data_IF_680425220707
#
_entry.id   IF_680425220707
#
_cell.length_a   1.000
_cell.length_b   1.000
_cell.length_c   1.000
_cell.angle_alpha   90.00
_cell.angle_beta   90.00
_cell.angle_gamma   90.00
#
_symmetry.space_group_name_H-M   'P 1'
#
loop_
_entity.id
_entity.type
_entity.pdbx_description
1 polymer ?
#
# COMPACT_ATOMS: atom_id res chain seq x y z
N UNK A 1 2.47 -4.13 -73.09
CA UNK A 1 2.46 -3.17 -71.89
C UNK A 1 4.51 -4.15 -71.44
N UNK A 2 4.62 -3.33 -70.88
CA UNK A 2 6.49 -3.25 -70.55
C UNK A 2 7.44 -3.65 -70.83
N UNK A 3 8.07 -2.54 -71.73
CA UNK A 3 9.40 -2.09 -71.45
C UNK A 3 10.13 -3.07 -70.32
N UNK A 4 11.49 -2.74 -70.09
CA UNK A 4 12.58 -3.32 -71.25
C UNK A 4 13.77 -3.31 -69.70
N UNK A 5 15.08 -3.85 -70.53
CA UNK A 5 16.26 -3.29 -69.75
C UNK A 5 17.21 -3.27 -68.52
N UNK A 6 17.70 -4.04 -67.63
CA UNK A 6 19.26 -3.99 -68.13
C UNK A 6 20.04 -4.09 -66.62
N UNK A 7 21.07 -5.03 -67.22
CA UNK A 7 22.85 -5.26 -66.39
C UNK A 7 22.91 -5.31 -65.20
N UNK A 8 23.93 -6.18 -65.18
CA UNK A 8 25.11 -6.44 -63.68
C UNK A 8 25.48 -4.45 -63.70
N UNK A 9 25.84 -4.54 -62.32
CA UNK A 9 27.37 -4.38 -61.79
C UNK A 9 27.56 -3.83 -60.52
N UNK A 10 28.44 -4.65 -59.97
CA UNK A 10 29.17 -3.82 -58.76
C UNK A 10 28.86 -3.45 -57.31
N UNK A 11 29.04 -4.13 -56.23
CA UNK A 11 30.26 -4.00 -55.83
C UNK A 11 31.18 -3.00 -55.15
N UNK A 12 30.58 -2.56 -54.28
CA UNK A 12 31.78 -1.93 -53.27
C UNK A 12 30.75 -0.28 -52.50
N UNK A 13 30.48 -0.73 -50.99
CA UNK A 13 30.78 0.49 -49.93
C UNK A 13 30.66 0.27 -48.65
N UNK A 14 31.97 0.56 -47.96
CA UNK A 14 31.74 1.00 -46.61
C UNK A 14 31.34 0.63 -45.10
N UNK A 15 32.27 -0.42 -44.48
CA UNK A 15 32.26 -0.52 -43.41
C UNK A 15 32.85 1.21 -42.70
N UNK A 16 31.82 1.78 -42.25
CA UNK A 16 32.31 3.08 -41.59
C UNK A 16 31.95 2.49 -39.87
N UNK A 17 33.16 2.22 -39.35
CA UNK A 17 32.85 2.34 -37.37
C UNK A 17 32.89 3.46 -37.11
N UNK A 18 32.10 3.96 -36.18
CA UNK A 18 32.06 5.52 -35.86
C UNK A 18 31.61 4.75 -34.19
N UNK A 19 32.67 5.26 -33.33
CA UNK A 19 32.49 5.10 -32.11
C UNK A 19 31.42 5.43 -30.93
N UNK A 20 30.94 4.41 -29.99
CA UNK A 20 30.81 4.56 -29.09
C UNK A 20 31.14 4.25 -27.88
N UNK A 21 32.38 4.88 -27.41
CA UNK A 21 32.69 5.06 -26.18
C UNK A 21 31.67 5.33 -25.36
N UNK A 22 31.73 3.82 -24.07
CA UNK A 22 31.03 4.14 -23.20
C UNK A 22 31.23 4.44 -22.15
N UNK A 23 30.76 6.19 -22.23
CA UNK A 23 30.62 6.84 -20.47
C UNK A 23 29.60 5.95 -19.96
N UNK A 24 30.44 5.36 -18.71
CA UNK A 24 29.87 4.73 -17.57
C UNK A 24 29.79 5.72 -16.93
N UNK A 25 28.55 6.27 -16.91
CA UNK A 25 28.18 7.10 -15.37
C UNK A 25 27.49 6.06 -14.32
N UNK A 26 28.23 5.83 -13.44
CA UNK A 26 26.84 5.16 -12.52
C UNK A 26 25.62 5.91 -12.68
N UNK A 27 24.51 5.31 -12.94
CA UNK A 27 23.19 5.88 -13.00
C UNK A 27 23.02 5.87 -11.38
N UNK A 28 22.91 7.39 -10.96
CA UNK A 28 22.07 6.86 -9.97
C UNK A 28 21.01 7.09 -9.53
N UNK A 29 20.65 5.77 -9.48
CA UNK A 29 19.15 5.56 -8.85
C UNK A 29 19.05 5.94 -7.76
N UNK A 30 18.60 6.84 -8.19
CA UNK A 30 17.70 7.52 -6.88
C UNK A 30 16.03 6.48 -7.07
N UNK A 31 16.00 5.79 -6.31
CA UNK A 31 14.66 4.88 -6.38
C UNK A 31 14.22 5.89 -5.05
N UNK A 32 12.67 6.36 -5.57
CA UNK A 32 11.82 7.28 -5.22
C UNK A 32 11.91 6.84 -3.27
N UNK A 33 12.24 7.73 -2.72
CA UNK A 33 11.74 7.46 -1.31
C UNK A 33 10.02 7.38 -0.65
N UNK A 34 9.23 7.30 -2.01
CA UNK A 34 7.98 7.75 -1.73
C UNK A 34 7.37 6.47 -1.10
N UNK A 35 8.07 5.27 -1.17
CA UNK A 35 7.56 3.44 -1.14
C UNK A 35 8.22 3.09 -0.07
N UNK A 36 8.66 4.13 1.10
CA UNK A 36 9.67 3.28 2.40
C UNK A 36 8.49 3.30 3.42
N UNK A 37 7.86 2.04 3.73
CA UNK A 37 7.13 1.78 4.90
C UNK A 37 7.79 2.22 6.37
N UNK A 38 7.91 3.08 7.04
CA UNK A 38 8.59 3.71 8.12
C UNK A 38 8.04 4.51 8.63
N UNK A 39 7.31 4.40 10.01
CA UNK A 39 6.42 5.35 11.02
C UNK A 39 7.48 5.40 12.36
N UNK A 40 7.46 6.32 13.19
CA UNK A 40 7.60 6.18 14.38
C UNK A 40 6.74 5.74 15.56
N UNK A 41 7.41 4.64 16.34
CA UNK A 41 7.08 3.85 17.10
C UNK A 41 6.44 4.66 18.45
N UNK A 42 5.04 4.23 18.35
CA UNK A 42 4.35 5.01 19.58
C UNK A 42 4.66 4.44 20.92
N UNK A 43 4.52 5.09 21.86
CA UNK A 43 5.20 4.63 23.04
C UNK A 43 4.07 3.93 23.82
N UNK A 44 5.18 2.44 24.07
CA UNK A 44 4.09 1.78 24.64
C UNK A 44 4.05 0.20 24.15
N UNK A 45 4.12 0.57 21.94
CA UNK A 45 3.69 -0.20 21.27
C UNK A 45 5.24 -0.60 20.69
N UNK A 46 5.08 -1.72 20.41
CA UNK A 46 6.52 -2.70 19.86
C UNK A 46 6.23 -2.51 17.94
N UNK A 47 7.20 -2.01 17.58
CA UNK A 47 7.04 -1.91 15.89
C UNK A 47 7.58 -3.53 15.64
N UNK A 48 7.27 -3.96 14.86
CA UNK A 48 8.22 -5.54 14.35
C UNK A 48 7.94 -5.23 12.66
N UNK A 49 8.92 -5.36 11.84
CA UNK A 49 8.74 -5.42 10.40
C UNK A 49 8.45 -7.00 9.96
N UNK A 50 7.97 -7.16 8.70
CA UNK A 50 7.56 -8.38 7.77
C UNK A 50 6.47 -9.00 8.86
N UNK A 51 5.30 -8.49 8.88
CA UNK A 51 4.75 -8.94 10.07
C UNK A 51 3.81 -10.60 9.27
N UNK A 52 3.44 -11.61 9.91
CA UNK A 52 2.98 -12.95 9.83
C UNK A 52 2.15 -12.16 8.44
N UNK A 53 0.76 -11.26 8.15
CA UNK A 53 0.30 -11.17 7.01
C UNK A 53 0.74 -10.85 5.69
N UNK A 54 2.03 -10.08 5.75
CA UNK A 54 2.80 -10.02 4.51
C UNK A 54 3.32 -10.89 3.84
N UNK A 55 3.70 -11.99 4.63
CA UNK A 55 4.22 -13.83 3.70
C UNK A 55 3.03 -14.22 2.76
N UNK A 56 1.68 -13.73 2.70
CA UNK A 56 0.95 -14.46 2.05
C UNK A 56 0.83 -13.38 0.85
N UNK A 57 1.43 -12.63 0.75
CA UNK A 57 1.22 -11.43 -0.70
C UNK A 57 2.56 -11.12 -0.91
N UNK A 58 2.65 -11.70 -2.63
CA UNK A 58 3.26 -11.04 -3.26
C UNK A 58 3.62 -9.39 -2.79
N UNK A 59 4.97 -8.41 -2.99
CA UNK A 59 5.11 -6.93 -3.14
C UNK A 59 4.12 -6.53 -1.87
N UNK A 60 4.10 -7.01 -0.98
CA UNK A 60 3.92 -6.54 -0.01
C UNK A 60 4.70 -6.64 1.38
N UNK A 61 4.71 -5.57 2.34
CA UNK A 61 5.40 -5.59 3.29
C UNK A 61 4.84 -4.65 4.47
N UNK A 62 4.75 -5.24 5.61
CA UNK A 62 3.98 -4.56 6.67
C UNK A 62 4.83 -4.69 8.25
N UNK A 63 4.04 -3.44 8.78
CA UNK A 63 4.75 -3.63 10.44
C UNK A 63 3.65 -4.02 11.03
N UNK A 64 3.81 -5.00 12.17
CA UNK A 64 3.00 -5.64 12.81
C UNK A 64 3.52 -4.85 14.26
N UNK A 65 2.13 -4.10 14.64
CA UNK A 65 1.99 -2.99 15.65
C UNK A 65 1.95 -4.25 17.18
N UNK A 66 2.83 -4.21 18.52
CA UNK A 66 2.20 -5.18 19.36
C UNK A 66 1.98 -4.22 21.24
N UNK A 67 1.54 -4.37 21.30
CA UNK A 67 1.35 -4.40 23.01
C UNK A 67 1.13 -5.34 24.06
N UNK A 68 2.18 -5.43 25.27
CA UNK A 68 2.20 -6.58 26.07
C UNK A 68 1.80 -7.92 25.09
N UNK A 69 2.54 -7.86 23.58
CA UNK A 69 2.84 -9.44 23.54
C UNK A 69 1.50 -9.99 22.74
N UNK A 70 0.49 -8.74 22.37
CA UNK A 70 -0.35 -9.17 21.41
C UNK A 70 -0.03 -8.20 20.55
N UNK A 71 -0.71 -8.71 18.74
CA UNK A 71 -0.69 -7.61 17.96
C UNK A 71 -2.19 -7.50 18.33
N UNK A 72 -1.84 -5.68 17.59
CA UNK A 72 -2.89 -4.85 18.13
C UNK A 72 -3.29 -4.36 16.38
N UNK A 73 -2.65 -4.63 15.69
CA UNK A 73 -3.35 -4.17 14.25
C UNK A 73 -1.56 -4.38 13.25
N UNK A 74 -1.77 -3.85 12.02
CA UNK A 74 -0.85 -3.70 11.30
C UNK A 74 -0.99 -2.39 10.20
N UNK A 75 -0.01 -2.43 9.55
CA UNK A 75 -0.02 -0.99 8.63
C UNK A 75 0.79 -1.64 7.47
N UNK A 76 0.33 -1.99 6.32
CA UNK A 76 0.91 -2.86 5.14
C UNK A 76 1.28 -1.55 3.62
N UNK A 77 2.20 -1.65 3.20
CA UNK A 77 2.63 -1.05 1.80
C UNK A 77 2.38 -2.18 0.86
N UNK A 78 1.76 -2.19 0.08
CA UNK A 78 1.17 -3.60 -1.32
C UNK A 78 0.87 -2.99 -2.46
N UNK A 79 0.97 -3.60 -3.66
CA UNK A 79 0.12 -3.83 -4.85
C UNK A 79 -0.03 -5.01 -5.21
N UNK A 80 -0.42 -5.34 -4.01
CA UNK A 80 -1.42 -6.99 -4.56
C UNK A 80 -2.83 -6.80 -4.49
N UNK A 81 -3.09 -7.43 -5.82
CA UNK A 81 -4.66 -7.40 -6.04
C UNK A 81 -5.35 -8.41 -4.99
N UNK A 82 -4.51 -9.37 -4.96
CA UNK A 82 -5.04 -10.69 -4.09
C UNK A 82 -5.19 -9.86 -2.67
N UNK A 83 -4.06 -8.55 -2.49
CA UNK A 83 -4.05 -8.56 -0.84
C UNK A 83 -5.41 -7.34 -0.58
N UNK A 84 -5.67 -6.58 -1.53
CA UNK A 84 -6.92 -5.61 -1.63
C UNK A 84 -8.16 -6.40 -1.93
N UNK A 85 -7.98 -7.21 -2.51
CA UNK A 85 -9.39 -8.19 -1.97
C UNK A 85 -9.46 -9.07 -0.86
N UNK A 86 -8.75 -9.28 -0.17
CA UNK A 86 -8.82 -10.35 0.67
C UNK A 86 -9.10 -9.41 1.91
N UNK A 87 -8.62 -8.07 2.07
CA UNK A 87 -9.04 -7.35 3.86
C UNK A 87 -10.16 -6.13 2.60
N UNK A 88 -10.78 -6.90 2.01
CA UNK A 88 -12.18 -6.31 1.37
C UNK A 88 -12.18 -4.66 1.30
N UNK A 89 -12.09 -4.62 0.13
CA UNK A 89 -11.46 -2.97 -0.36
C UNK A 89 -12.11 -2.97 -1.27
N UNK A 90 -12.84 -1.95 -2.05
CA UNK A 90 -13.51 -2.22 -3.00
C UNK A 90 -13.84 -0.44 -3.35
N UNK A 91 -13.93 -0.32 -4.79
CA UNK A 91 -14.16 0.85 -5.29
C UNK A 91 -15.80 0.59 -5.91
N UNK A 92 -16.58 1.65 -5.31
CA UNK A 92 -18.48 1.08 -6.31
C UNK A 92 -18.33 2.13 -7.47
N UNK A 93 -17.27 3.11 -8.10
CA UNK A 93 -17.51 3.65 -8.91
C UNK A 93 -16.37 3.94 -9.82
N UNK A 94 -16.70 4.16 -11.20
CA UNK A 94 -15.48 4.93 -11.51
C UNK A 94 -14.64 5.42 -11.56
N UNK A 95 -12.97 5.89 -11.69
CA UNK A 95 -11.96 6.65 -11.56
C UNK A 95 -12.52 8.33 -11.46
N UNK A 96 -13.74 8.11 -12.48
CA UNK A 96 -14.18 9.93 -12.86
C UNK A 96 -15.25 10.60 -12.40
N UNK A 97 -15.90 9.71 -11.31
CA UNK A 97 -16.93 10.29 -10.28
C UNK A 97 -15.78 9.28 -9.16
N UNK A 98 -16.39 10.51 -8.00
CA UNK A 98 -15.72 10.72 -6.72
C UNK A 98 -15.89 9.63 -6.13
N UNK A 99 -15.71 8.11 -6.52
CA UNK A 99 -15.33 7.03 -6.03
C UNK A 99 -15.96 6.67 -4.62
N UNK A 100 -16.76 6.55 -3.93
CA UNK A 100 -17.21 5.45 -2.73
C UNK A 100 -15.83 4.37 -2.29
N UNK A 101 -15.31 4.84 -2.00
CA UNK A 101 -14.56 3.61 -1.21
C UNK A 101 -15.29 2.88 -0.15
N UNK A 102 -15.28 1.35 -0.08
CA UNK A 102 -16.12 0.73 0.57
C UNK A 102 -14.69 -0.30 1.21
N UNK A 103 -15.43 -0.95 2.63
CA UNK A 103 -14.57 -2.05 3.10
C UNK A 103 -15.60 -3.23 3.61
N UNK A 104 -15.46 -4.15 3.34
CA UNK A 104 -15.90 -5.31 3.73
C UNK A 104 -15.54 -5.94 4.37
N UNK A 105 -15.89 -6.15 6.24
CA UNK A 105 -15.28 -6.56 7.33
C UNK A 105 -16.19 -8.41 6.81
N UNK A 106 -16.17 -9.23 7.91
CA UNK A 106 -16.81 -10.30 7.79
C UNK A 106 -18.33 -10.19 8.29
N UNK A 107 -18.63 -9.32 8.54
CA UNK A 107 -20.28 -9.15 9.23
C UNK A 107 -20.87 -8.25 7.71
N UNK A 108 -20.52 -6.92 7.76
CA UNK A 108 -20.83 -5.91 7.22
C UNK A 108 -19.79 -5.08 5.79
N UNK A 109 -20.79 -3.93 5.35
CA UNK A 109 -20.04 -3.09 4.49
C UNK A 109 -20.17 -1.84 4.53
N UNK A 110 -18.69 -1.04 5.31
CA UNK A 110 -18.60 0.19 5.42
C UNK A 110 -17.88 1.18 4.26
N UNK A 111 -18.74 2.49 4.34
CA UNK A 111 -18.18 3.72 3.50
C UNK A 111 -16.41 3.87 4.51
N UNK A 112 -15.92 3.90 3.49
CA UNK A 112 -14.36 4.65 4.33
C UNK A 112 -14.66 5.99 3.61
N UNK A 113 -14.70 6.75 4.55
CA UNK A 113 -14.56 8.28 4.58
C UNK A 113 -13.47 8.96 4.30
N UNK A 114 -13.06 9.87 2.86
CA UNK A 114 -11.75 10.79 2.90
C UNK A 114 -11.53 11.53 4.03
N UNK A 115 -10.12 11.90 4.60
CA UNK A 115 -9.71 12.79 5.11
C UNK A 115 -8.20 13.24 4.39
N UNK A 116 -7.60 14.31 4.86
CA UNK A 116 -6.96 14.94 4.19
C UNK A 116 -5.41 15.12 5.37
N UNK A 117 -4.71 14.17 4.86
CA UNK A 117 -2.86 13.76 5.59
C UNK A 117 -2.14 14.34 4.99
N UNK A 118 -1.39 15.23 5.61
CA UNK A 118 0.22 15.85 4.81
C UNK A 118 -0.21 15.93 3.49
N UNK A 119 -1.39 16.83 2.57
CA UNK A 119 -2.07 16.62 1.07
C UNK A 119 -2.27 16.01 0.60
N UNK A 120 -2.29 14.30 1.01
CA UNK A 120 -2.65 13.08 0.93
C UNK A 120 -4.13 12.81 1.35
N UNK A 121 -4.98 12.06 0.71
CA UNK A 121 -5.91 11.43 0.66
C UNK A 121 -6.36 10.28 1.22
N UNK A 122 -6.37 10.09 2.43
CA UNK A 122 -6.76 9.14 3.60
C UNK A 122 -8.16 8.42 3.58
N UNK A 123 -8.41 7.51 3.30
CA UNK A 123 -9.79 6.57 3.52
C UNK A 123 -10.24 5.82 4.86
N UNK A 124 -10.61 6.41 5.47
CA UNK A 124 -10.88 5.51 6.89
C UNK A 124 -12.36 5.38 7.47
N UNK A 125 -12.38 4.18 7.90
CA UNK A 125 -13.42 3.77 8.97
C UNK A 125 -12.83 2.97 10.31
N UNK A 126 -14.71 3.27 10.82
CA UNK A 126 -14.24 1.92 12.12
C UNK A 126 -15.55 0.83 11.59
N UNK A 127 -14.79 -0.47 11.84
CA UNK A 127 -15.60 -1.63 11.15
C UNK A 127 -15.66 -2.56 12.62
N UNK A 128 -16.72 -3.18 12.36
CA UNK A 128 -16.85 -4.64 13.70
C UNK A 128 -15.35 -5.42 12.75
N UNK A 129 -14.48 -5.93 13.85
CA UNK A 129 -13.55 -7.04 13.47
C UNK A 129 -13.81 -8.25 14.58
N UNK A 130 -13.00 -9.00 14.06
CA UNK A 130 -12.54 -9.96 15.60
C UNK A 130 -10.61 -9.96 15.90
N UNK A 131 -11.13 -9.65 17.35
CA UNK A 131 -9.64 -9.74 18.04
C UNK A 131 -9.11 -10.67 18.84
N UNK A 132 -9.57 -11.94 18.23
CA UNK A 132 -9.29 -13.63 18.19
C UNK A 132 -8.78 -14.61 17.47
N UNK A 133 -7.84 -15.28 17.51
CA UNK A 133 -7.57 -15.91 16.94
C UNK A 133 -8.44 -17.28 17.20
N UNK A 134 -9.62 -17.28 17.20
CA UNK A 134 -10.91 -18.35 17.16
C UNK A 134 -10.86 -18.78 15.60
N UNK A 135 -11.49 -20.48 16.08
CA UNK A 135 -12.25 -21.00 14.54
C UNK A 135 -13.02 -20.09 14.16
N UNK A 136 -13.68 -19.60 14.52
CA UNK A 136 -15.01 -18.56 13.96
C UNK A 136 -14.97 -17.43 14.40
N UNK A 137 -14.94 -16.19 13.40
CA UNK A 137 -14.73 -15.04 13.19
C UNK A 137 -16.05 -14.85 14.17
N UNK A 138 -15.51 -13.73 15.55
CA UNK A 138 -16.54 -12.98 15.92
C UNK A 138 -16.60 -11.59 16.00
N UNK A 139 -17.40 -11.14 15.42
CA UNK A 139 -17.62 -9.43 15.39
C UNK A 139 -17.62 -8.74 16.76
N UNK A 140 -16.49 -8.97 18.05
CA UNK A 140 -16.65 -8.35 19.26
C UNK A 140 -15.97 -7.49 19.41
N UNK A 141 -15.06 -6.67 18.61
CA UNK A 141 -14.50 -5.69 18.56
C UNK A 141 -14.73 -4.55 17.71
N UNK A 142 -14.04 -3.54 17.78
CA UNK A 142 -14.27 -2.47 16.63
C UNK A 142 -12.75 -2.37 16.64
N UNK A 143 -12.43 -2.14 15.04
CA UNK A 143 -11.09 -1.71 14.62
C UNK A 143 -11.51 -0.16 13.96
N UNK A 144 -9.98 0.38 13.50
CA UNK A 144 -9.50 1.44 12.62
C UNK A 144 -9.14 0.85 11.25
N UNK A 145 -9.73 1.25 10.22
CA UNK A 145 -9.34 0.59 8.97
C UNK A 145 -8.82 1.94 8.20
N UNK A 146 -8.24 1.89 7.48
CA UNK A 146 -7.59 2.81 6.88
C UNK A 146 -6.76 2.69 5.35
N UNK A 147 -6.80 3.28 4.55
CA UNK A 147 -6.53 2.92 3.19
C UNK A 147 -6.02 4.47 2.52
N UNK A 148 -5.01 4.16 1.88
CA UNK A 148 -4.44 5.27 1.21
C UNK A 148 -3.61 4.97 -0.30
N UNK A 149 -4.46 5.46 -1.44
CA UNK A 149 -3.94 4.70 -2.75
C UNK A 149 -2.45 5.73 -3.12
N UNK A 150 -1.68 5.37 -3.66
CA UNK A 150 -0.61 5.54 -4.23
C UNK A 150 -0.24 5.66 -5.51
N UNK A 151 0.95 6.23 -6.24
CA UNK A 151 1.24 6.34 -7.56
C UNK A 151 1.77 5.10 -7.86
N UNK A 152 1.14 4.45 -9.42
CA UNK A 152 1.47 2.98 -9.59
C UNK A 152 1.12 1.92 -8.94
N UNK A 153 -0.46 1.95 -9.30
CA UNK A 153 -1.50 1.38 -8.51
C UNK A 153 -0.85 0.33 -6.79
N UNK A 154 0.40 1.24 -6.31
CA UNK A 154 0.42 0.95 -5.18
C UNK A 154 -0.95 1.65 -4.06
N UNK A 155 -0.59 1.00 -2.73
CA UNK A 155 -1.56 1.06 -1.93
C UNK A 155 -0.71 1.31 -0.40
N UNK A 156 -1.58 2.29 0.61
CA UNK A 156 -1.22 1.66 1.89
C UNK A 156 -2.83 1.47 2.46
N UNK A 157 -2.11 -0.20 3.41
CA UNK A 157 -3.43 -0.56 4.14
C UNK A 157 -3.29 -0.34 6.17
N UNK A 158 -3.88 -0.11 6.43
CA UNK A 158 -4.12 -0.55 8.00
C UNK A 158 -5.34 -1.21 8.80
N UNK A 159 -5.20 -2.11 9.50
CA UNK A 159 -6.32 -2.10 10.79
C UNK A 159 -5.97 -2.42 11.43
N UNK A 160 -6.42 -1.94 12.80
CA UNK A 160 -6.10 -1.62 14.38
C UNK A 160 -7.38 -2.38 15.25
N UNK A 161 -6.94 -2.84 16.13
CA UNK A 161 -8.30 -3.31 17.07
C UNK A 161 -8.26 -1.73 18.18
N UNK A 162 -8.79 -1.41 18.30
CA UNK A 162 -9.50 -0.12 18.98
C UNK A 162 -9.70 -0.52 20.45
N UNK A 163 -10.94 -1.38 20.50
CA UNK A 163 -11.51 -2.64 21.67
C UNK A 163 -12.31 -3.39 21.27
N UNK A 164 -12.36 -4.26 22.45
CA UNK A 164 -12.84 -5.28 22.15
C UNK A 164 -14.39 -5.49 23.30
N UNK A 165 -15.44 -5.32 22.59
CA UNK A 165 -16.68 -4.88 23.50
C UNK A 165 -17.25 -6.60 24.42
N UNK A 166 -16.65 -7.22 24.16
CA UNK A 166 -16.96 -8.59 24.62
C UNK A 166 -15.99 -8.82 26.04
N UNK A 167 -14.63 -8.37 26.03
CA UNK A 167 -13.80 -8.29 26.99
C UNK A 167 -13.65 -6.81 27.73
N UNK A 168 -14.55 -5.78 27.11
CA UNK A 168 -13.81 -4.44 27.61
C UNK A 168 -12.57 -3.62 28.03
N UNK A 169 -11.99 -4.79 26.82
CA UNK A 169 -10.66 -4.34 26.84
C UNK A 169 -10.44 -2.99 25.62
N UNK A 170 -9.62 -2.13 25.75
CA UNK A 170 -9.02 -1.45 25.00
C UNK A 170 -7.23 -1.43 24.77
N UNK A 171 -7.25 -1.42 23.07
CA UNK A 171 -6.20 -1.70 22.89
C UNK A 171 -5.00 -0.81 22.46
N UNK A 172 -5.50 -0.11 21.46
CA UNK A 172 -5.07 1.54 21.09
C UNK A 172 -6.31 2.27 20.32
N UNK A 173 -6.26 3.71 20.92
CA UNK A 173 -6.67 5.05 20.77
C UNK A 173 -6.95 5.27 19.04
N UNK A 174 -7.73 5.28 18.73
CA UNK A 174 -8.11 6.52 16.97
C UNK A 174 -7.04 7.50 17.00
N UNK A 175 -6.37 8.25 18.16
CA UNK A 175 -5.47 9.33 18.27
C UNK A 175 -4.22 8.74 17.86
N UNK A 176 -3.70 7.74 18.15
CA UNK A 176 -2.48 6.84 17.98
C UNK A 176 -2.49 6.36 16.56
N UNK A 177 -3.56 5.50 16.41
CA UNK A 177 -3.53 5.00 15.07
C UNK A 177 -3.30 6.40 13.75
N UNK A 178 -3.90 7.64 14.14
CA UNK A 178 -3.64 8.68 13.27
C UNK A 178 -2.38 9.19 12.87
N UNK A 179 -1.76 9.35 14.35
CA UNK A 179 -0.08 9.52 14.54
C UNK A 179 0.68 9.04 13.75
N UNK A 180 0.45 7.20 13.79
CA UNK A 180 0.79 6.56 13.34
C UNK A 180 1.10 6.86 11.39
N UNK A 181 -0.37 7.20 11.25
CA UNK A 181 -0.83 7.77 10.00
C UNK A 181 0.42 8.85 9.39
N UNK A 182 -0.03 9.93 10.45
CA UNK A 182 0.97 11.48 10.03
C UNK A 182 2.20 10.92 10.48
N UNK A 183 2.86 10.09 10.55
CA UNK A 183 4.15 9.81 10.88
C UNK A 183 4.85 9.13 9.33
N UNK A 184 3.88 8.34 9.21
CA UNK A 184 4.01 7.76 8.07
C UNK A 184 4.00 8.72 6.45
N UNK A 185 3.13 9.63 6.20
CA UNK A 185 2.70 10.61 5.52
C UNK A 185 3.98 11.78 5.58
N UNK A 186 4.73 11.75 6.45
CA UNK A 186 5.42 12.81 6.72
C UNK A 186 7.25 12.13 6.51
N UNK A 187 6.91 10.78 6.31
CA UNK A 187 8.22 10.46 6.04
C UNK A 187 8.37 10.10 4.49
N UNK A 188 7.40 9.55 3.74
CA UNK A 188 7.04 9.54 2.19
C UNK A 188 6.71 10.49 1.44
N UNK A 189 7.15 11.62 2.13
CA UNK A 189 7.83 13.03 0.95
C UNK A 189 6.37 13.67 0.74
N UNK A 190 6.25 14.46 1.71
CA UNK A 190 4.90 15.62 1.50
C UNK A 190 5.60 17.17 1.32
N UNK A 191 5.88 17.02 0.05
CA UNK A 191 6.58 17.77 -0.34
C UNK A 191 5.34 19.03 -0.95
N UNK A 192 4.58 19.83 -0.58
CA UNK A 192 3.83 20.75 -0.96
C UNK A 192 4.43 22.03 -1.49
#
# INVERSE_FOLDING_TARGET
MSYAHTMKQLSNRLTALVALSCLSAPACSSTPKDNELSVRSPKGITVTADGPIARNYPQTKCLDFQRKNKSIGFLCFSSSEQFITDVGIAATASPDAQGHLQVTSGMSTYELKPIIINGRTLFTAEVDCDDRDAALYRATSACHVAFMPVANAHFFYSNFILSNGATSTSWVDERTVMDIWKSLASATGGHG
#
